data_IF_024981422098
#
_entry.id   IF_024981422098
#
_cell.length_a   1.000
_cell.length_b   1.000
_cell.length_c   1.000
_cell.angle_alpha   90.00
_cell.angle_beta   90.00
_cell.angle_gamma   90.00
#
_symmetry.space_group_name_H-M   'P 1'
#
loop_
_entity.id
_entity.type
_entity.pdbx_description
1 polymer ?
#
# COMPACT_ATOMS: atom_id res chain seq x y z
N UNK A 1 -19.46 70.08 9.37
CA UNK A 1 -18.76 69.58 10.42
C UNK A 1 -19.11 68.13 9.70
N UNK A 2 -17.77 67.62 9.54
CA UNK A 2 -17.54 65.67 10.18
C UNK A 2 -18.42 65.17 8.48
N UNK A 3 -17.40 64.88 7.51
CA UNK A 3 -16.56 63.63 7.60
C UNK A 3 -16.07 62.23 8.68
N UNK A 4 -17.15 61.37 7.87
CA UNK A 4 -16.18 60.25 8.40
C UNK A 4 -17.26 59.14 7.21
N UNK A 5 -16.39 58.33 6.19
CA UNK A 5 -15.39 57.14 6.24
C UNK A 5 -15.92 55.47 6.54
N UNK A 6 -16.53 55.06 5.28
CA UNK A 6 -16.41 53.52 5.51
C UNK A 6 -16.20 53.19 4.23
N UNK A 7 -14.56 52.56 3.94
CA UNK A 7 -14.15 51.98 2.68
C UNK A 7 -14.41 50.57 3.03
N UNK A 8 -15.31 50.18 1.54
CA UNK A 8 -15.01 49.19 1.20
C UNK A 8 -14.22 48.07 1.81
N UNK A 9 -14.51 46.50 1.78
CA UNK A 9 -13.51 45.36 1.13
C UNK A 9 -14.53 44.46 0.42
N UNK A 10 -14.20 44.37 -0.81
CA UNK A 10 -12.77 44.31 -1.93
C UNK A 10 -12.11 42.90 -1.33
N UNK A 11 -12.44 42.39 0.10
CA UNK A 11 -11.96 41.11 0.84
C UNK A 11 -12.45 39.95 0.36
N UNK A 12 -13.49 40.07 0.07
CA UNK A 12 -14.28 38.23 0.00
C UNK A 12 -14.14 37.60 -1.22
N UNK A 13 -13.65 38.28 -2.41
CA UNK A 13 -13.45 37.86 -3.71
C UNK A 13 -12.07 37.00 -3.86
N UNK A 14 -11.01 37.92 -2.90
CA UNK A 14 -9.37 37.59 -2.92
C UNK A 14 -9.41 36.62 -2.21
N UNK A 15 -10.28 36.20 -1.02
CA UNK A 15 -10.25 34.74 -0.72
C UNK A 15 -10.23 33.42 -0.99
N UNK A 16 -11.74 33.43 -2.26
CA UNK A 16 -12.00 32.08 -2.86
C UNK A 16 -11.00 32.06 -4.09
N UNK A 17 -10.05 32.68 -4.69
CA UNK A 17 -9.34 32.43 -5.47
C UNK A 17 -7.81 31.69 -5.09
N UNK A 18 -7.89 31.89 -3.89
CA UNK A 18 -6.37 31.16 -3.21
C UNK A 18 -6.36 29.49 -2.48
N UNK A 19 -7.53 29.74 -2.66
CA UNK A 19 -8.47 27.95 -2.07
C UNK A 19 -8.24 26.94 -3.36
N UNK A 20 -7.80 27.33 -4.27
CA UNK A 20 -8.12 26.74 -5.25
C UNK A 20 -6.04 26.08 -6.03
N UNK A 21 -5.44 27.39 -5.20
CA UNK A 21 -3.64 27.22 -5.20
C UNK A 21 -2.99 26.22 -4.75
N UNK A 22 -3.56 25.76 -3.82
CA UNK A 22 -3.01 24.33 -2.63
C UNK A 22 -3.06 23.43 -2.42
N UNK A 23 -4.19 23.07 -3.55
CA UNK A 23 -4.44 21.29 -4.02
C UNK A 23 -3.74 21.03 -5.26
N UNK A 24 -1.89 21.27 -5.47
CA UNK A 24 -1.67 20.38 -6.29
C UNK A 24 -1.53 19.28 -5.74
N UNK A 25 -2.30 17.85 -6.25
CA UNK A 25 -1.55 16.76 -6.03
C UNK A 25 -0.54 16.34 -5.92
N UNK A 26 0.90 16.94 -5.84
CA UNK A 26 2.14 16.51 -5.67
C UNK A 26 2.35 14.94 -5.34
N UNK A 27 2.22 14.27 -6.52
CA UNK A 27 3.03 12.72 -6.61
C UNK A 27 4.24 13.30 -6.50
N UNK A 28 5.17 13.36 -5.31
CA UNK A 28 6.13 13.39 -4.80
C UNK A 28 7.00 11.76 -4.63
N UNK A 29 6.85 11.37 -5.97
CA UNK A 29 8.36 10.73 -6.73
C UNK A 29 9.53 11.32 -5.82
N UNK A 30 9.40 11.00 -4.53
CA UNK A 30 10.97 11.07 -3.80
C UNK A 30 11.27 9.91 -4.28
N UNK A 31 12.08 9.21 -5.56
CA UNK A 31 13.50 8.77 -5.67
C UNK A 31 14.18 8.87 -4.96
N UNK A 32 14.12 9.44 -3.22
CA UNK A 32 15.47 9.45 -2.56
C UNK A 32 16.06 8.07 -2.38
N UNK A 33 17.43 8.27 -2.51
CA UNK A 33 18.34 7.09 -2.21
C UNK A 33 18.06 5.80 -1.16
N UNK A 34 17.21 5.57 -0.80
CA UNK A 34 16.78 4.06 0.78
C UNK A 34 17.86 3.25 0.51
N UNK A 35 18.92 3.53 1.15
CA UNK A 35 19.73 2.67 1.97
C UNK A 35 18.85 1.43 2.61
N UNK A 36 17.44 1.19 2.20
CA UNK A 36 16.75 0.12 2.78
C UNK A 36 16.96 -1.13 1.74
N UNK A 37 16.21 -1.90 2.35
CA UNK A 37 15.66 -3.41 1.40
C UNK A 37 14.66 -2.67 0.70
N UNK A 38 14.35 -3.73 -0.62
CA UNK A 38 13.13 -3.50 -1.12
C UNK A 38 11.93 -2.87 -0.47
N UNK A 39 11.48 -2.08 -0.07
CA UNK A 39 10.49 -1.53 0.36
C UNK A 39 9.29 -2.07 -1.05
N UNK A 40 8.08 -2.81 -0.22
CA UNK A 40 7.22 -3.72 -1.25
C UNK A 40 6.66 -2.43 -2.52
N UNK A 41 6.57 -2.57 -3.28
CA UNK A 41 5.75 -2.00 -4.32
C UNK A 41 4.64 -1.05 -4.40
N UNK A 42 4.65 0.12 -4.50
CA UNK A 42 3.20 0.77 -3.92
C UNK A 42 1.82 -0.13 -4.46
N UNK A 43 1.49 -0.42 -5.67
CA UNK A 43 0.81 -1.32 -5.87
C UNK A 43 0.73 -3.00 -4.74
N UNK A 44 1.59 -3.38 -4.77
CA UNK A 44 1.84 -4.86 -3.87
C UNK A 44 1.60 -4.45 -2.33
N UNK A 45 1.85 -3.29 -1.86
CA UNK A 45 1.87 -2.77 -0.34
C UNK A 45 0.54 -2.56 -0.05
N UNK A 46 -0.31 -2.05 -1.33
CA UNK A 46 -1.65 -1.51 -1.09
C UNK A 46 -2.59 -2.91 -0.96
N UNK A 47 -2.31 -3.99 -1.62
CA UNK A 47 -2.83 -5.06 -1.61
C UNK A 47 -2.41 -6.18 0.13
N UNK A 48 -0.88 -6.21 -0.07
CA UNK A 48 -0.54 -6.39 1.35
C UNK A 48 -1.28 -6.04 2.63
N UNK A 49 -1.08 -4.58 2.43
CA UNK A 49 -2.17 -3.97 3.74
C UNK A 49 -3.62 -4.38 4.07
N UNK A 50 -4.17 -4.42 3.46
CA UNK A 50 -5.87 -4.78 3.40
C UNK A 50 -5.85 -6.22 3.48
N UNK A 51 -5.84 -7.23 2.52
CA UNK A 51 -5.86 -8.39 2.50
C UNK A 51 -4.74 -9.32 3.32
N UNK A 52 -3.54 -8.85 3.48
CA UNK A 52 -2.53 -10.01 4.19
C UNK A 52 -2.27 -9.72 5.65
N UNK A 53 -1.98 -8.27 5.52
CA UNK A 53 -1.28 -7.77 6.83
C UNK A 53 -1.45 -8.09 7.83
N UNK A 54 -3.20 -7.85 8.61
CA UNK A 54 -3.70 -7.99 9.28
C UNK A 54 -3.72 -9.34 10.25
N UNK A 55 -3.24 -10.57 9.40
CA UNK A 55 -3.17 -11.94 9.98
C UNK A 55 -1.62 -12.65 9.89
N UNK A 56 -0.46 -11.82 9.18
CA UNK A 56 0.84 -12.22 8.67
C UNK A 56 1.70 -10.92 9.27
N UNK A 57 2.25 -10.62 10.20
CA UNK A 57 3.22 -9.45 10.72
C UNK A 57 3.33 -10.00 11.86
N UNK A 58 4.41 -8.89 13.09
CA UNK A 58 5.37 -9.13 13.95
C UNK A 58 3.99 -9.68 15.25
N UNK A 59 3.01 -8.75 14.98
CA UNK A 59 2.31 -8.38 16.64
C UNK A 59 0.49 -9.05 16.15
N UNK A 60 0.38 -9.71 14.87
CA UNK A 60 -0.48 -11.14 15.03
C UNK A 60 -0.47 -11.73 15.79
N UNK A 61 -2.11 -12.09 16.31
CA UNK A 61 -2.42 -13.45 17.07
C UNK A 61 -2.61 -14.29 16.38
N UNK A 62 -2.45 -14.55 15.14
CA UNK A 62 -2.57 -16.06 14.08
C UNK A 62 -1.20 -16.29 14.06
N UNK A 63 -0.74 -17.71 15.13
CA UNK A 63 0.57 -17.57 15.14
C UNK A 63 0.94 -18.70 14.32
N UNK A 64 -0.02 -19.18 13.65
CA UNK A 64 0.52 -19.82 12.15
C UNK A 64 0.69 -19.67 10.99
N UNK A 65 -0.38 -18.34 10.98
CA UNK A 65 -0.01 -16.84 9.60
C UNK A 65 1.35 -16.76 9.85
N UNK A 66 1.53 -15.90 10.85
CA UNK A 66 3.32 -15.41 11.67
C UNK A 66 4.22 -16.38 11.13
N UNK A 67 3.82 -17.25 11.66
CA UNK A 67 5.66 -18.37 11.56
C UNK A 67 5.39 -18.41 9.86
N UNK A 68 3.65 -18.78 8.89
CA UNK A 68 4.52 -18.94 8.20
C UNK A 68 4.60 -17.43 7.04
N UNK A 69 4.56 -16.75 7.53
CA UNK A 69 4.83 -15.23 6.38
C UNK A 69 4.51 -14.19 7.48
N UNK A 70 5.59 -13.48 7.31
CA UNK A 70 5.77 -12.36 8.62
C UNK A 70 5.99 -11.40 7.92
N UNK A 71 5.10 -10.13 7.30
CA UNK A 71 5.30 -8.81 6.31
C UNK A 71 6.50 -8.45 7.30
N UNK A 72 6.56 -8.23 8.37
CA UNK A 72 7.51 -7.31 9.20
C UNK A 72 9.05 -8.06 8.72
N UNK A 73 9.33 -9.51 9.00
CA UNK A 73 10.29 -10.08 9.02
C UNK A 73 10.68 -10.03 7.33
N UNK A 74 9.83 -10.41 6.60
CA UNK A 74 10.40 -10.36 4.86
C UNK A 74 11.01 -8.90 4.74
N UNK A 75 10.23 -7.50 5.22
CA UNK A 75 10.75 -6.62 4.14
C UNK A 75 12.41 -6.50 5.13
N UNK A 76 12.70 -6.99 6.19
CA UNK A 76 13.57 -7.12 6.99
C UNK A 76 14.45 -7.71 6.70
N UNK A 77 13.96 -9.14 6.06
CA UNK A 77 15.19 -10.32 5.51
C UNK A 77 16.21 -9.54 4.33
N UNK A 78 17.02 -10.34 4.12
CA UNK A 78 18.05 -10.05 3.24
C UNK A 78 17.62 -10.35 1.99
N UNK A 79 17.64 -10.17 1.01
CA UNK A 79 17.05 -10.29 -0.57
C UNK A 79 17.28 -11.74 -0.97
N UNK A 80 17.78 -12.83 -0.59
CA UNK A 80 17.73 -13.80 -0.81
C UNK A 80 16.60 -14.92 -0.23
N UNK A 81 16.16 -14.41 1.00
CA UNK A 81 15.26 -14.62 2.06
C UNK A 81 13.93 -14.00 1.36
N UNK A 82 14.22 -12.96 0.75
CA UNK A 82 12.54 -12.08 0.46
C UNK A 82 12.83 -12.85 -0.85
N UNK A 83 13.34 -13.16 -1.77
CA UNK A 83 12.95 -13.85 -3.24
C UNK A 83 12.48 -15.70 -2.51
N UNK A 84 12.95 -16.08 -2.10
CA UNK A 84 12.44 -17.87 -1.42
C UNK A 84 11.12 -17.54 -0.75
N UNK A 85 11.14 -16.33 0.02
CA UNK A 85 9.69 -16.45 0.51
C UNK A 85 8.44 -15.64 -0.87
N UNK A 86 9.48 -14.83 -1.73
CA UNK A 86 8.66 -14.43 -2.70
C UNK A 86 8.02 -15.93 -3.52
N UNK A 87 8.59 -16.53 -3.82
CA UNK A 87 8.48 -18.40 -4.56
C UNK A 87 7.21 -18.58 -4.15
N UNK A 88 7.79 -19.07 -2.81
CA UNK A 88 6.23 -19.56 -1.53
C UNK A 88 5.09 -19.01 -1.88
N UNK A 89 4.81 -17.64 -1.77
CA UNK A 89 3.72 -16.76 -1.93
C UNK A 89 3.07 -16.97 -3.43
N UNK A 90 4.33 -16.78 -4.27
CA UNK A 90 3.31 -17.28 -5.63
C UNK A 90 2.71 -18.67 -5.34
N UNK A 91 3.73 -19.55 -4.90
CA UNK A 91 2.65 -21.28 -5.19
C UNK A 91 1.70 -20.94 -4.42
N UNK A 92 1.50 -20.51 -3.34
CA UNK A 92 0.21 -20.58 -2.51
C UNK A 92 -0.92 -19.98 -3.18
N UNK A 93 -0.60 -18.60 -3.74
CA UNK A 93 -1.47 -17.82 -4.14
C UNK A 93 -2.07 -18.57 -5.54
N UNK A 94 -1.18 -19.38 -6.33
CA UNK A 94 -1.12 -19.74 -7.85
C UNK A 94 -2.60 -21.55 -7.18
N UNK A 95 -2.03 -21.87 -6.09
CA UNK A 95 -3.37 -22.54 -5.70
C UNK A 95 -4.56 -21.99 -5.23
N UNK A 96 -4.52 -20.93 -4.66
CA UNK A 96 -5.74 -20.27 -4.38
C UNK A 96 -5.85 -20.96 -2.80
N UNK A 97 -4.99 -21.03 -1.64
CA UNK A 97 -4.87 -22.33 -0.78
C UNK A 97 -4.84 -20.54 0.35
N UNK A 98 -4.21 -19.57 -0.38
CA UNK A 98 -4.42 -18.51 0.74
C UNK A 98 -5.37 -16.97 -0.37
N UNK A 99 -6.76 -16.65 0.25
CA UNK A 99 -7.03 -17.04 1.65
C UNK A 99 -7.98 -18.09 1.79
N UNK A 100 -7.58 -18.82 3.57
CA UNK A 100 -8.49 -19.94 3.83
C UNK A 100 -9.70 -19.92 3.42
N UNK A 101 -10.42 -20.56 2.99
CA UNK A 101 -11.96 -20.89 2.86
C UNK A 101 -12.97 -20.30 3.69
N UNK A 102 -12.52 -21.19 4.61
CA UNK A 102 -13.06 -21.06 6.13
C UNK A 102 -12.69 -19.85 6.61
N UNK A 103 -11.83 -18.84 6.36
CA UNK A 103 -11.69 -17.53 6.74
C UNK A 103 -12.64 -16.55 6.10
N UNK A 104 -12.76 -16.58 4.37
CA UNK A 104 -13.62 -16.57 3.36
C UNK A 104 -15.59 -16.86 4.24
N UNK A 105 -15.84 -17.85 4.45
CA UNK A 105 -16.91 -18.29 4.51
C UNK A 105 -17.42 -16.74 5.96
N UNK A 106 -16.89 -16.36 6.87
CA UNK A 106 -16.61 -15.16 7.73
C UNK A 106 -16.33 -14.22 7.38
N UNK A 107 -15.37 -14.16 6.78
CA UNK A 107 -15.05 -12.81 5.71
C UNK A 107 -14.99 -12.40 4.52
N UNK A 108 -16.13 -13.17 3.46
CA UNK A 108 -15.63 -12.79 2.07
C UNK A 108 -15.42 -11.62 1.21
N UNK A 109 -14.95 -10.59 2.17
CA UNK A 109 -13.96 -9.47 1.74
C UNK A 109 -12.85 -9.77 1.85
N UNK A 110 -12.30 -10.63 2.58
CA UNK A 110 -10.70 -10.87 2.05
C UNK A 110 -10.26 -11.50 1.19
N UNK A 111 -11.58 -11.89 0.02
CA UNK A 111 -11.12 -12.40 -1.05
C UNK A 111 -10.38 -11.82 -1.89
N UNK A 112 -9.16 -12.04 -2.62
CA UNK A 112 -8.62 -11.35 -3.63
C UNK A 112 -9.57 -11.51 -4.93
N UNK A 113 -9.48 -9.98 -5.65
CA UNK A 113 -9.91 -9.83 -6.32
C UNK A 113 -8.52 -10.74 -7.95
N UNK A 114 -9.47 -10.57 -8.69
CA UNK A 114 -8.24 -11.26 -10.06
C UNK A 114 -7.27 -10.14 -10.13
N UNK A 115 -7.41 -9.11 -10.39
CA UNK A 115 -6.33 -7.84 -10.45
C UNK A 115 -5.35 -7.64 -9.47
N UNK A 116 -5.75 -7.87 -7.59
CA UNK A 116 -5.03 -8.00 -7.06
C UNK A 116 -4.23 -9.48 -6.53
N UNK A 117 -4.88 -10.28 -7.15
CA UNK A 117 -4.26 -11.30 -6.89
C UNK A 117 -3.13 -11.06 -8.23
N UNK A 118 -3.20 -11.14 -9.53
CA UNK A 118 -2.14 -10.53 -10.63
C UNK A 118 -1.34 -9.87 -10.36
N UNK A 119 -1.43 -8.50 -9.74
CA UNK A 119 -0.39 -7.79 -8.89
C UNK A 119 0.87 -8.44 -7.94
N UNK A 120 -0.10 -9.41 -7.40
CA UNK A 120 0.76 -10.47 -6.34
C UNK A 120 1.69 -11.62 -6.72
N UNK A 121 1.03 -12.02 -7.60
CA UNK A 121 1.38 -13.19 -9.04
C UNK A 121 2.85 -12.74 -9.69
N UNK A 122 2.85 -11.59 -10.33
CA UNK A 122 3.40 -10.68 -11.07
C UNK A 122 5.02 -10.36 -10.36
N UNK A 123 4.27 -10.08 -8.91
CA UNK A 123 5.57 -9.28 -8.11
C UNK A 123 6.50 -10.58 -7.83
N UNK A 124 5.76 -11.51 -7.44
CA UNK A 124 6.30 -12.68 -6.51
C UNK A 124 7.60 -13.05 -7.29
N UNK A 125 6.87 -13.32 -8.90
CA UNK A 125 7.59 -14.18 -9.54
C UNK A 125 9.32 -13.27 -9.67
N UNK A 126 9.60 -12.25 -9.07
CA UNK A 126 10.85 -11.41 -8.91
C UNK A 126 11.17 -11.00 -10.21
N UNK A 127 10.25 -10.77 -11.22
CA UNK A 127 10.48 -10.75 -12.58
C UNK A 127 9.97 -8.50 -12.41
N UNK A 128 10.98 -7.73 -12.86
CA UNK A 128 11.00 -6.36 -12.36
C UNK A 128 10.18 -5.70 -13.25
N UNK A 129 8.89 -5.27 -13.18
CA UNK A 129 8.03 -4.46 -14.28
C UNK A 129 9.05 -3.78 -14.73
N UNK A 130 9.22 -3.42 -15.89
CA UNK A 130 9.96 -3.00 -16.64
C UNK A 130 9.40 -1.75 -16.74
N UNK A 131 10.16 -0.74 -16.27
CA UNK A 131 9.64 0.90 -16.18
C UNK A 131 8.41 1.40 -16.99
N UNK A 132 7.56 2.32 -15.69
CA UNK A 132 7.19 2.97 -16.57
C UNK A 132 7.40 4.30 -16.19
#
# INVERSE_FOLDING_TARGET
MKKSSLLLPAAFVVGLLFFQAIQKPTIETHDELSMDGPKLPADVKAVVESKCYGCHNAESRNEKGKKKLDWDEFEASKKSKQLATMSKINEVLTESAMPPEKFLENKPEGKLSDEEKAILLEWSTGKKKKGE
#
